data_IF_744394167731
#
_entry.id   IF_744394167731
#
_cell.length_a   1.000
_cell.length_b   1.000
_cell.length_c   1.000
_cell.angle_alpha   90.00
_cell.angle_beta   90.00
_cell.angle_gamma   90.00
#
_symmetry.space_group_name_H-M   'P 1'
#
loop_
_entity.id
_entity.type
_entity.pdbx_description
1 polymer ?
#
# COMPACT_ATOMS: atom_id res chain seq x y z
N UNK A 1 17.29 9.36 -12.90
CA UNK A 1 16.75 9.00 -11.39
C UNK A 1 16.70 10.27 -10.74
N UNK A 2 17.57 11.42 -10.51
CA UNK A 2 17.48 12.71 -10.06
C UNK A 2 16.32 13.60 -10.51
N UNK A 3 15.99 13.55 -11.67
CA UNK A 3 14.87 14.67 -12.04
C UNK A 3 12.96 13.87 -11.96
N UNK A 4 13.08 12.52 -11.56
CA UNK A 4 11.98 11.80 -11.23
C UNK A 4 11.97 12.52 -10.07
N UNK A 5 12.61 12.56 -8.94
CA UNK A 5 12.44 13.06 -7.66
C UNK A 5 11.65 14.12 -7.18
N UNK A 6 12.53 15.42 -8.76
CA UNK A 6 11.65 16.37 -8.25
C UNK A 6 9.98 16.74 -8.66
N UNK A 7 10.09 16.05 -9.69
CA UNK A 7 8.08 15.69 -10.27
C UNK A 7 7.31 15.23 -9.21
N UNK A 8 7.83 13.99 -8.55
CA UNK A 8 7.00 13.78 -7.41
C UNK A 8 7.18 14.78 -6.07
N UNK A 9 7.85 15.94 -5.66
CA UNK A 9 7.50 16.42 -4.66
C UNK A 9 6.41 17.68 -4.90
N UNK A 10 6.28 17.75 -6.37
CA UNK A 10 5.01 18.90 -6.82
C UNK A 10 4.02 18.15 -6.61
N UNK A 11 3.48 16.69 -6.58
CA UNK A 11 2.30 16.10 -6.73
C UNK A 11 2.33 15.94 -5.22
N UNK A 12 3.02 15.89 -4.15
CA UNK A 12 2.59 15.58 -2.77
C UNK A 12 1.83 16.39 -2.16
N UNK A 13 1.73 17.65 -2.27
CA UNK A 13 0.52 18.22 -1.59
C UNK A 13 -0.72 18.19 -1.73
N UNK A 14 -1.25 17.22 -2.56
CA UNK A 14 -2.75 17.41 -3.19
C UNK A 14 -3.34 16.30 -2.42
N UNK A 15 -2.29 14.95 -2.48
CA UNK A 15 -3.14 13.81 -2.13
C UNK A 15 -2.97 13.90 -0.62
N UNK A 16 -2.19 14.61 0.16
CA UNK A 16 -2.09 14.82 1.94
C UNK A 16 -3.49 15.35 2.77
N UNK A 17 -4.07 16.46 1.45
CA UNK A 17 -5.43 17.18 2.03
C UNK A 17 -6.39 15.62 2.28
N UNK A 18 -6.56 14.72 2.04
CA UNK A 18 -7.36 13.89 1.73
C UNK A 18 -6.91 13.01 3.10
N UNK A 19 -6.43 12.45 3.61
CA UNK A 19 -5.23 11.86 4.59
C UNK A 19 -6.00 12.33 6.21
N UNK A 20 -6.02 13.41 6.27
CA UNK A 20 -6.28 13.91 7.87
C UNK A 20 -7.79 13.96 8.42
N UNK A 21 -8.91 13.71 8.00
CA UNK A 21 -10.07 13.81 8.06
C UNK A 21 -10.54 12.60 8.95
N UNK A 22 -10.58 11.46 8.83
CA UNK A 22 -11.08 10.07 9.17
C UNK A 22 -10.87 8.45 9.82
N UNK A 23 -9.84 8.55 10.32
CA UNK A 23 -9.68 7.31 11.06
C UNK A 23 -9.49 6.33 10.43
N UNK A 24 -9.04 4.77 11.53
CA UNK A 24 -7.65 3.77 10.98
C UNK A 24 -8.61 3.19 10.01
N UNK A 25 -9.68 3.07 10.11
CA UNK A 25 -10.60 2.13 8.58
C UNK A 25 -10.06 2.89 7.13
N UNK A 26 -10.84 3.77 7.51
CA UNK A 26 -10.91 4.85 5.84
C UNK A 26 -9.18 5.03 5.48
N UNK A 27 -8.61 5.38 6.31
CA UNK A 27 -6.76 5.38 6.11
C UNK A 27 -6.38 4.10 5.29
N UNK A 28 -6.39 2.53 5.88
CA UNK A 28 -6.35 1.48 5.30
C UNK A 28 -7.38 0.72 3.80
N UNK A 29 -8.68 1.78 3.78
CA UNK A 29 -9.36 1.63 2.26
C UNK A 29 -8.84 2.52 1.56
N UNK A 30 -8.57 4.10 2.17
CA UNK A 30 -8.00 4.97 1.24
C UNK A 30 -6.63 4.52 0.89
N UNK A 31 -5.42 3.93 1.80
CA UNK A 31 -4.39 3.52 1.11
C UNK A 31 -4.18 2.20 0.33
N UNK A 32 -5.00 1.21 0.16
CA UNK A 32 -5.37 -0.05 -0.46
C UNK A 32 -6.05 0.72 -1.77
N UNK A 33 -7.00 1.20 -2.28
CA UNK A 33 -7.61 2.27 -2.87
C UNK A 33 -6.15 2.72 -3.93
N UNK A 34 -5.39 3.43 -3.35
CA UNK A 34 -4.13 4.34 -3.78
C UNK A 34 -3.31 3.34 -3.80
N UNK A 35 -2.75 2.36 -3.56
CA UNK A 35 -1.88 1.23 -4.36
C UNK A 35 -2.62 0.45 -5.20
N UNK A 36 -4.16 0.36 -5.38
CA UNK A 36 -4.40 -0.11 -6.58
C UNK A 36 -4.30 0.66 -7.91
N UNK A 37 -4.50 2.27 -7.92
CA UNK A 37 -4.88 3.16 -8.56
C UNK A 37 -3.16 2.91 -9.12
N UNK A 38 -2.26 3.19 -8.10
CA UNK A 38 -0.71 3.28 -8.75
C UNK A 38 -0.52 1.80 -9.62
N UNK A 39 -1.12 1.06 -9.18
CA UNK A 39 -0.39 -0.02 -10.24
C UNK A 39 -1.53 -0.14 -11.69
N UNK A 40 -2.31 0.59 -12.06
CA UNK A 40 -3.28 1.09 -12.76
C UNK A 40 -2.42 2.16 -13.72
N UNK A 41 -1.52 2.75 -13.17
CA UNK A 41 -0.65 3.94 -14.12
C UNK A 41 0.58 2.80 -13.99
N UNK A 42 0.96 2.20 -12.78
CA UNK A 42 2.13 1.55 -13.64
C UNK A 42 1.97 0.49 -14.85
N UNK A 43 0.78 0.04 -14.84
CA UNK A 43 -0.10 -0.86 -16.42
C UNK A 43 0.54 0.46 -17.60
N UNK A 44 -0.72 1.53 -17.32
CA UNK A 44 -0.81 2.46 -18.64
C UNK A 44 0.53 3.24 -18.84
N UNK A 45 1.54 3.62 -18.11
CA UNK A 45 2.81 4.31 -18.19
C UNK A 45 3.85 3.65 -17.76
N UNK A 46 4.12 2.49 -17.61
CA UNK A 46 5.36 2.09 -16.81
C UNK A 46 6.07 1.00 -17.51
N UNK A 47 5.49 1.28 -19.59
CA UNK A 47 6.97 0.98 -20.22
C UNK A 47 7.20 2.32 -21.12
N UNK A 48 6.71 3.50 -20.80
CA UNK A 48 6.78 4.29 -21.77
C UNK A 48 7.61 5.26 -21.03
N UNK A 49 7.35 5.71 -19.90
CA UNK A 49 7.94 6.93 -19.09
C UNK A 49 8.52 6.24 -17.65
N UNK A 50 9.96 7.01 -17.23
CA UNK A 50 9.87 6.73 -15.97
C UNK A 50 9.61 7.50 -14.68
N UNK A 51 9.42 8.11 -15.01
CA UNK A 51 7.99 9.81 -14.50
C UNK A 51 7.14 8.74 -13.65
N UNK A 52 6.32 7.98 -14.71
CA UNK A 52 4.88 7.56 -14.26
C UNK A 52 5.33 5.99 -13.46
N UNK A 53 6.35 5.80 -13.80
CA UNK A 53 7.20 4.55 -12.46
C UNK A 53 7.33 5.33 -11.42
N UNK A 54 8.54 6.33 -11.53
CA UNK A 54 8.42 7.00 -10.39
C UNK A 54 7.28 7.44 -9.13
N UNK A 55 6.09 7.89 -10.14
CA UNK A 55 4.90 8.41 -9.60
C UNK A 55 3.90 7.19 -8.50
N UNK A 56 4.20 5.84 -9.66
CA UNK A 56 3.79 4.75 -8.95
C UNK A 56 4.10 4.43 -7.98
N UNK A 57 5.16 4.58 -8.06
CA UNK A 57 6.14 3.68 -6.63
C UNK A 57 5.72 4.60 -5.35
N UNK A 58 6.17 6.14 -5.54
CA UNK A 58 5.32 6.79 -4.54
C UNK A 58 4.16 6.64 -3.85
N UNK A 59 3.02 6.62 -4.96
CA UNK A 59 1.88 6.32 -4.23
C UNK A 59 1.39 4.82 -3.88
N UNK A 60 2.23 3.82 -4.03
CA UNK A 60 2.59 2.88 -3.46
C UNK A 60 2.61 2.87 -1.95
N UNK A 61 4.34 3.57 -2.04
CA UNK A 61 5.07 3.66 -0.42
C UNK A 61 3.89 4.22 0.49
N UNK A 62 3.58 5.66 -0.13
CA UNK A 62 2.39 6.41 0.82
C UNK A 62 1.22 5.22 1.70
N UNK A 63 0.55 4.46 0.18
CA UNK A 63 -0.83 3.88 0.68
C UNK A 63 -0.12 2.55 1.17
N UNK A 64 0.62 1.80 1.22
CA UNK A 64 1.23 0.91 1.90
C UNK A 64 1.46 1.48 3.14
N UNK A 65 2.51 2.37 3.70
CA UNK A 65 2.74 2.99 5.02
C UNK A 65 1.65 3.50 5.90
N UNK A 66 0.86 4.04 4.95
CA UNK A 66 -0.43 4.64 5.64
C UNK A 66 -1.02 3.51 6.48
N UNK A 67 -1.17 2.33 5.48
CA UNK A 67 -2.63 1.58 5.77
C UNK A 67 -1.26 0.28 7.25
N UNK A 68 -0.23 0.20 7.31
CA UNK A 68 0.29 0.05 8.06
C UNK A 68 0.40 0.17 9.02
N UNK A 69 0.57 1.90 9.50
CA UNK A 69 0.62 2.08 10.59
C UNK A 69 -0.70 2.04 10.94
N UNK A 70 -1.76 2.43 10.30
CA UNK A 70 -3.09 2.22 11.06
C UNK A 70 -3.66 0.85 11.09
N UNK A 71 -2.98 0.01 10.81
CA UNK A 71 -2.93 -1.82 11.06
C UNK A 71 -2.35 -1.74 12.49
N UNK A 72 -0.87 -1.40 12.51
CA UNK A 72 -0.08 -0.84 13.95
C UNK A 72 -1.13 -0.37 14.97
N UNK A 73 -1.84 0.84 14.67
CA UNK A 73 -2.26 1.56 15.99
C UNK A 73 -3.42 0.39 16.43
N UNK A 74 -4.19 0.01 15.24
CA UNK A 74 -5.55 -1.15 15.56
C UNK A 74 -4.94 -2.22 16.40
N UNK A 75 -4.09 -2.55 16.11
CA UNK A 75 -3.52 -3.77 16.48
C UNK A 75 -2.58 -3.16 17.92
N UNK A 76 -1.97 -2.21 18.73
CA UNK A 76 -1.63 -2.18 19.25
C UNK A 76 -3.01 -1.70 20.34
N UNK A 77 -3.64 -1.21 20.12
CA UNK A 77 -5.11 -0.83 21.06
C UNK A 77 -5.80 -2.36 21.49
N UNK A 78 -5.59 -3.28 20.44
CA UNK A 78 -6.01 -4.37 20.96
C UNK A 78 -5.56 -5.26 22.43
N UNK A 79 -4.23 -5.22 22.79
CA UNK A 79 -3.59 -5.55 23.75
C UNK A 79 -2.42 -4.24 24.22
N UNK A 80 -3.29 -3.28 25.22
CA UNK A 80 -2.71 -2.50 26.13
C UNK A 80 -0.98 -3.55 26.75
N UNK A 81 0.29 -3.63 26.29
CA UNK A 81 1.26 -3.99 27.24
C UNK A 81 2.31 -5.03 26.51
N UNK A 82 1.21 -5.64 25.05
CA UNK A 82 2.29 -6.50 24.25
C UNK A 82 2.72 -5.88 23.34
N UNK A 83 3.46 -5.00 23.09
CA UNK A 83 3.62 -3.99 21.79
C UNK A 83 4.97 -5.10 21.30
N UNK A 84 5.79 -5.28 21.75
CA UNK A 84 6.72 -6.14 21.47
C UNK A 84 6.61 -7.75 20.86
N UNK A 85 5.26 -8.45 21.00
CA UNK A 85 4.77 -9.76 21.19
C UNK A 85 3.99 -8.83 18.99
N UNK A 86 3.57 -8.12 19.13
CA UNK A 86 2.30 -7.50 18.24
C UNK A 86 3.21 -7.64 17.02
N UNK A 87 4.00 -6.94 17.50
CA UNK A 87 4.85 -5.99 16.43
C UNK A 87 5.98 -7.13 15.54
N UNK A 88 6.11 -8.24 16.14
CA UNK A 88 7.29 -9.38 15.89
C UNK A 88 6.01 -9.96 14.58
N UNK A 89 4.46 -9.97 15.15
CA UNK A 89 3.88 -10.75 14.61
C UNK A 89 3.50 -10.36 13.41
N UNK A 90 3.08 -9.17 13.34
CA UNK A 90 3.03 -8.16 12.02
C UNK A 90 4.07 -8.22 11.00
N UNK A 91 5.22 -7.85 11.55
CA UNK A 91 6.89 -7.96 10.83
C UNK A 91 6.93 -9.21 9.94
N UNK A 92 6.79 -10.80 11.07
CA UNK A 92 6.91 -11.69 10.30
C UNK A 92 6.01 -11.77 9.33
N UNK A 93 4.36 -11.88 9.74
CA UNK A 93 3.36 -11.97 8.43
C UNK A 93 3.89 -10.87 6.99
N UNK A 94 4.23 -9.41 7.71
CA UNK A 94 5.00 -9.08 6.17
C UNK A 94 6.17 -9.54 5.73
N UNK A 95 6.91 -9.89 6.65
CA UNK A 95 7.97 -10.48 5.52
C UNK A 95 7.75 -11.71 4.99
N UNK A 96 6.65 -12.58 5.61
CA UNK A 96 6.36 -13.80 4.75
C UNK A 96 5.14 -13.38 3.87
N UNK A 97 4.31 -12.93 3.54
CA UNK A 97 3.26 -12.14 2.01
C UNK A 97 4.24 -11.34 1.14
N UNK A 98 5.67 -10.55 2.00
CA UNK A 98 6.37 -10.13 0.98
C UNK A 98 7.41 -10.72 0.08
N UNK A 99 7.92 -11.84 0.49
CA UNK A 99 8.57 -12.92 -0.01
C UNK A 99 7.76 -13.51 -0.98
N UNK A 100 6.26 -13.95 -0.29
CA UNK A 100 5.37 -14.88 -1.78
C UNK A 100 5.21 -13.53 -2.18
N UNK A 101 4.55 -12.59 -2.31
CA UNK A 101 4.41 -10.86 -3.41
C UNK A 101 5.58 -11.27 -4.54
N UNK A 102 6.60 -11.40 -3.84
CA UNK A 102 8.60 -11.02 -4.91
C UNK A 102 8.36 -12.21 -5.12
N UNK A 103 8.12 -13.35 -4.82
CA UNK A 103 7.96 -14.86 -6.07
C UNK A 103 6.98 -14.46 -7.32
N UNK A 104 5.79 -14.17 -6.51
CA UNK A 104 4.45 -13.55 -7.70
C UNK A 104 5.27 -12.80 -8.78
N UNK A 105 5.59 -12.30 -8.35
CA UNK A 105 5.81 -10.60 -9.01
C UNK A 105 7.25 -11.27 -10.32
N UNK A 106 8.11 -12.02 -9.96
CA UNK A 106 9.37 -12.42 -10.47
C UNK A 106 8.97 -13.31 -11.22
N UNK A 107 7.73 -14.24 -11.00
CA UNK A 107 7.90 -14.97 -11.54
C UNK A 107 6.46 -14.82 -13.29
N UNK A 108 6.17 -13.70 -12.98
CA UNK A 108 5.23 -13.13 -13.52
C UNK A 108 5.76 -12.32 -14.34
N UNK A 109 6.93 -11.58 -14.05
CA UNK A 109 7.20 -11.09 -15.11
C UNK A 109 8.28 -11.75 -15.91
N UNK A 110 8.90 -12.97 -15.69
CA UNK A 110 9.65 -13.74 -15.97
C UNK A 110 8.96 -14.37 -17.79
N UNK A 111 6.71 -14.91 -17.23
CA UNK A 111 6.39 -15.65 -18.18
C UNK A 111 5.36 -13.96 -19.28
N UNK A 112 5.13 -12.76 -18.56
CA UNK A 112 4.48 -11.73 -18.99
C UNK A 112 5.25 -10.16 -19.47
N UNK A 113 5.97 -10.09 -18.68
CA UNK A 113 6.86 -9.37 -18.52
C UNK A 113 6.32 -8.08 -17.70
N UNK A 114 6.10 -7.12 -17.88
CA UNK A 114 5.91 -5.76 -17.36
C UNK A 114 4.44 -5.74 -16.43
N UNK A 115 3.61 -6.02 -17.64
CA UNK A 115 2.19 -6.42 -17.79
C UNK A 115 1.56 -7.32 -15.88
N UNK A 116 2.84 -8.62 -16.32
CA UNK A 116 2.94 -9.56 -15.63
C UNK A 116 2.55 -9.08 -14.21
N UNK A 117 3.81 -8.42 -13.72
CA UNK A 117 3.77 -7.48 -12.63
C UNK A 117 2.80 -6.64 -12.44
N UNK A 118 2.30 -5.94 -12.85
CA UNK A 118 1.67 -5.25 -12.63
C UNK A 118 0.13 -5.88 -12.43
N UNK A 119 -0.04 -6.88 -13.06
CA UNK A 119 -1.41 -7.80 -12.96
C UNK A 119 -1.35 -8.47 -11.61
N UNK A 120 -0.30 -8.56 -10.94
CA UNK A 120 -0.26 -9.62 -9.70
C UNK A 120 -0.43 -8.67 -8.78
N UNK A 121 0.53 -7.42 -9.00
CA UNK A 121 0.21 -6.10 -7.87
C UNK A 121 -1.52 -5.86 -7.90
N UNK A 122 -2.36 -5.72 -8.84
CA UNK A 122 -3.76 -5.25 -9.05
C UNK A 122 -4.26 -6.37 -8.28
N UNK A 123 -4.00 -7.60 -8.75
CA UNK A 123 -5.00 -8.77 -7.79
C UNK A 123 -4.75 -8.93 -5.75
N UNK A 124 -3.60 -8.50 -5.67
CA UNK A 124 -3.40 -7.98 -4.21
C UNK A 124 -3.73 -7.12 -3.47
N UNK A 125 -3.62 -5.63 -4.63
CA UNK A 125 -4.40 -4.68 -4.44
C UNK A 125 -5.74 -4.78 -4.03
N UNK A 126 -6.71 -5.09 -4.89
CA UNK A 126 -7.94 -5.68 -4.82
C UNK A 126 -8.32 -6.62 -4.11
N UNK A 127 -8.00 -7.60 -3.94
CA UNK A 127 -7.74 -8.40 -2.47
C UNK A 127 -7.60 -7.12 -1.10
N UNK A 128 -6.74 -6.76 -1.20
CA UNK A 128 -7.03 -5.86 0.43
C UNK A 128 -7.45 -4.81 0.25
N UNK A 129 -8.21 -4.50 -0.85
CA UNK A 129 -9.71 -3.21 -0.42
C UNK A 129 -10.80 -4.31 -0.42
N UNK A 130 -10.95 -5.48 -0.95
CA UNK A 130 -11.86 -6.55 -0.11
C UNK A 130 -12.11 -6.54 0.86
N UNK A 131 -10.93 -6.96 1.66
CA UNK A 131 -10.66 -6.85 3.24
C UNK A 131 -11.03 -5.72 3.89
N UNK A 132 -10.17 -4.50 3.62
CA UNK A 132 -10.81 -3.47 3.90
C UNK A 132 -12.45 -2.84 4.03
N UNK A 133 -12.96 -3.30 3.00
CA UNK A 133 -14.09 -3.16 2.82
C UNK A 133 -15.00 -4.10 3.72
N UNK A 134 -14.60 -5.38 3.58
CA UNK A 134 -15.33 -6.17 4.72
C UNK A 134 -14.98 -6.08 6.30
N UNK A 135 -14.12 -5.04 6.49
CA UNK A 135 -13.44 -4.72 7.72
C UNK A 135 -14.33 -4.07 8.69
N UNK A 136 -15.37 -4.49 9.55
CA UNK A 136 -16.60 -4.10 10.35
C UNK A 136 -16.27 -3.38 11.60
N UNK A 137 -15.19 -3.63 12.03
CA UNK A 137 -14.70 -3.09 13.18
C UNK A 137 -14.77 -1.47 12.93
N UNK A 138 -15.70 -0.86 13.88
CA UNK A 138 -15.79 0.20 14.30
C UNK A 138 -14.86 1.03 14.49
N UNK A 139 -15.02 2.34 15.04
CA UNK A 139 -13.73 3.62 15.25
C UNK A 139 -13.41 3.06 16.16
N UNK A 140 -11.62 2.80 16.73
CA UNK A 140 -10.91 2.66 17.90
C UNK A 140 -11.44 3.67 18.50
N UNK A 141 -12.33 3.78 19.70
CA UNK A 141 -12.09 5.10 20.41
C UNK A 141 -11.44 6.00 20.74
N UNK A 142 -11.59 7.69 20.65
CA UNK A 142 -10.31 8.27 21.25
C UNK A 142 -9.87 8.13 22.15
N UNK A 143 -8.26 8.05 23.36
CA UNK A 143 -8.09 7.76 24.00
C UNK A 143 -7.82 9.58 24.97
#
# INVERSE_FOLDING_TARGET
FGVIGVCGAFVAPVSGRFTDRSGARPVVLGGSLMVALSFLVLWAGGTWSLVAVGLGVLLIDIGMNGALIANQTRAYALVPGARGRINTVLFTTLFVFGALGAFAGSQAFLMVGWPGVCAVGLVFSALAVLVAARDRHGPAAPI
#
